data_IF_332146112496
#
_entry.id   IF_332146112496
#
_cell.length_a   1.000
_cell.length_b   1.000
_cell.length_c   1.000
_cell.angle_alpha   90.00
_cell.angle_beta   90.00
_cell.angle_gamma   90.00
#
_symmetry.space_group_name_H-M   'P 1'
#
loop_
_entity.id
_entity.type
_entity.pdbx_description
1 polymer ?
#
# COMPACT_ATOMS: atom_id res chain seq x y z
N UNK A 1 18.71 9.11 5.70
CA UNK A 1 17.59 9.56 5.58
C UNK A 1 16.99 10.27 4.08
N UNK A 2 18.24 11.28 3.52
CA UNK A 2 17.57 12.17 2.60
C UNK A 2 17.48 10.97 0.89
N UNK A 3 18.77 9.95 1.19
CA UNK A 3 19.13 9.02 -0.03
C UNK A 3 17.64 8.25 0.22
N UNK A 4 17.46 7.42 1.36
CA UNK A 4 15.87 6.81 1.27
C UNK A 4 14.87 7.47 0.15
N UNK A 5 14.67 8.68 1.52
CA UNK A 5 13.73 9.32 0.36
C UNK A 5 13.71 9.96 -0.78
N UNK A 6 14.66 10.48 -1.55
CA UNK A 6 15.21 10.44 -3.20
C UNK A 6 14.71 9.04 -3.84
N UNK A 7 14.97 8.07 -3.18
CA UNK A 7 14.66 6.65 -3.74
C UNK A 7 13.37 6.24 -3.58
N UNK A 8 12.40 6.60 -2.72
CA UNK A 8 10.98 6.33 -2.71
C UNK A 8 10.17 7.27 -3.50
N UNK A 9 10.54 8.45 -3.85
CA UNK A 9 10.43 9.58 -4.37
C UNK A 9 10.50 8.83 -6.35
N UNK A 10 11.81 8.83 -6.50
CA UNK A 10 11.63 7.65 -8.17
C UNK A 10 10.92 6.84 -8.03
N UNK A 11 11.00 6.00 -7.07
CA UNK A 11 10.21 4.07 -6.95
C UNK A 11 8.46 4.85 -7.43
N UNK A 12 8.07 5.90 -6.47
CA UNK A 12 6.59 6.67 -6.22
C UNK A 12 6.54 7.16 -8.22
N UNK A 13 7.03 8.05 -8.50
CA UNK A 13 7.19 8.47 -9.96
C UNK A 13 7.15 7.55 -10.96
N UNK A 14 7.75 6.54 -10.76
CA UNK A 14 7.46 5.42 -11.57
C UNK A 14 6.06 4.54 -11.64
N UNK A 15 5.79 4.19 -10.28
CA UNK A 15 4.27 4.11 -10.37
C UNK A 15 3.29 4.49 -10.57
N UNK A 16 3.43 5.94 -10.28
CA UNK A 16 2.62 6.89 -10.31
C UNK A 16 2.16 7.11 -11.65
N UNK A 17 2.83 7.49 -13.05
CA UNK A 17 2.88 6.88 -14.28
C UNK A 17 1.76 5.75 -15.13
N UNK A 18 2.19 4.78 -13.88
CA UNK A 18 1.63 3.14 -14.40
C UNK A 18 -0.04 3.64 -13.99
N UNK A 19 -0.08 4.53 -13.14
CA UNK A 19 -1.65 4.69 -12.65
C UNK A 19 -2.75 5.17 -13.24
N UNK A 20 -2.08 5.98 -14.89
CA UNK A 20 -2.88 6.42 -15.86
C UNK A 20 -3.02 5.11 -16.50
N UNK A 21 -2.56 3.92 -16.54
CA UNK A 21 -3.25 2.90 -17.24
C UNK A 21 -4.57 2.06 -17.07
N UNK A 22 -4.09 1.65 -15.51
CA UNK A 22 -5.73 1.32 -15.12
C UNK A 22 -6.32 2.00 -14.18
N UNK A 23 -6.35 3.30 -13.95
CA UNK A 23 -7.04 3.82 -13.06
C UNK A 23 -7.38 5.38 -14.04
N UNK A 24 -8.69 5.44 -14.51
CA UNK A 24 -8.99 6.56 -15.40
C UNK A 24 -9.55 8.09 -14.34
N UNK A 25 -10.38 7.35 -13.07
CA UNK A 25 -10.64 8.97 -12.68
C UNK A 25 -10.56 9.06 -11.62
N UNK A 26 -9.64 8.97 -11.42
CA UNK A 26 -8.61 9.01 -9.96
C UNK A 26 -7.64 10.71 -9.60
N UNK A 27 -7.72 11.07 -8.71
CA UNK A 27 -7.79 12.45 -7.99
C UNK A 27 -5.81 12.12 -8.44
N UNK A 28 -5.00 13.23 -8.39
CA UNK A 28 -3.39 13.42 -7.96
C UNK A 28 -3.11 12.69 -6.76
N UNK A 29 -3.56 13.13 -5.84
CA UNK A 29 -3.25 12.75 -4.47
C UNK A 29 -3.58 11.07 -4.03
N UNK A 30 -4.67 10.21 -5.08
CA UNK A 30 -4.29 8.85 -4.89
C UNK A 30 -3.71 8.43 -5.98
N UNK A 31 -3.27 9.16 -6.86
CA UNK A 31 -2.15 8.69 -8.04
C UNK A 31 -0.58 8.51 -7.39
N UNK A 32 -0.80 9.27 -6.17
CA UNK A 32 0.97 9.63 -5.46
C UNK A 32 0.56 8.77 -4.42
N UNK A 33 -0.06 8.22 -3.85
CA UNK A 33 -0.31 7.04 -2.89
C UNK A 33 -0.65 5.42 -3.60
N UNK A 34 -1.30 5.46 -4.50
CA UNK A 34 -1.25 3.70 -5.78
C UNK A 34 0.29 4.00 -6.12
N UNK A 35 0.72 5.24 -6.78
CA UNK A 35 1.88 5.31 -7.50
C UNK A 35 2.98 4.73 -6.55
N UNK A 36 2.90 5.30 -4.94
CA UNK A 36 4.39 4.49 -4.25
C UNK A 36 3.95 3.09 -3.91
N UNK A 37 2.87 2.11 -3.76
CA UNK A 37 2.31 1.11 -3.62
C UNK A 37 2.64 0.47 -4.62
N UNK A 38 2.32 0.46 -5.75
CA UNK A 38 2.74 -0.02 -7.28
C UNK A 38 4.03 0.44 -7.70
N UNK A 39 4.66 1.01 -7.79
CA UNK A 39 6.23 1.64 -7.98
C UNK A 39 6.80 0.11 -6.58
N UNK A 40 6.95 0.34 -5.30
CA UNK A 40 7.64 -0.57 -4.35
C UNK A 40 7.35 -1.73 -5.05
N UNK A 41 6.30 -2.24 -5.50
CA UNK A 41 5.92 -3.65 -5.90
C UNK A 41 6.86 -4.17 -7.16
N UNK A 42 6.70 -3.16 -8.44
CA UNK A 42 7.86 -3.39 -9.37
C UNK A 42 8.51 -3.66 -9.05
N UNK A 43 9.34 -2.43 -8.62
CA UNK A 43 10.64 -1.70 -8.12
C UNK A 43 11.26 -3.70 -7.16
N UNK A 44 10.34 -3.68 -5.78
CA UNK A 44 11.04 -5.20 -5.44
C UNK A 44 10.85 -6.66 -6.57
N UNK A 45 10.01 -6.50 -7.34
CA UNK A 45 9.65 -7.80 -8.02
C UNK A 45 10.63 -7.81 -9.45
N UNK A 46 11.21 -6.76 -9.51
CA UNK A 46 12.37 -6.49 -10.73
C UNK A 46 14.01 -6.66 -9.76
N UNK A 47 13.97 -6.05 -8.63
CA UNK A 47 15.01 -6.22 -8.28
C UNK A 47 15.54 -7.68 -7.54
N UNK A 48 14.27 -8.49 -7.12
CA UNK A 48 14.31 -9.74 -6.63
C UNK A 48 14.41 -10.72 -7.62
N UNK A 49 13.73 -10.45 -8.90
CA UNK A 49 13.84 -11.20 -9.88
C UNK A 49 15.60 -11.79 -10.74
N UNK A 50 16.32 -10.17 -10.96
CA UNK A 50 17.52 -9.57 -11.12
C UNK A 50 18.63 -10.05 -10.03
N UNK A 51 17.87 -9.90 -8.48
CA UNK A 51 19.34 -10.66 -7.95
C UNK A 51 19.48 -12.05 -7.48
N UNK A 52 18.05 -12.53 -8.38
CA UNK A 52 18.15 -13.64 -7.95
C UNK A 52 19.37 -14.35 -9.61
N UNK A 53 18.99 -13.61 -10.68
CA UNK A 53 20.27 -13.92 -11.79
C UNK A 53 21.96 -13.82 -11.35
N UNK A 54 21.80 -12.39 -11.03
CA UNK A 54 23.36 -11.55 -11.14
C UNK A 54 23.63 -11.28 -9.89
N UNK A 55 22.95 -11.65 -8.39
CA UNK A 55 23.43 -11.32 -7.51
C UNK A 55 22.86 -9.86 -6.82
N UNK A 56 22.84 -9.31 -5.87
CA UNK A 56 22.38 -8.50 -4.82
C UNK A 56 23.35 -7.34 -4.92
N UNK A 57 23.61 -6.74 -5.71
CA UNK A 57 24.39 -5.86 -6.19
C UNK A 57 23.78 -4.69 -6.55
N UNK A 58 24.51 -3.32 -5.73
CA UNK A 58 24.43 -1.50 -6.43
C UNK A 58 23.71 -2.10 -7.97
N UNK A 59 24.80 -2.40 -8.91
CA UNK A 59 24.18 -2.48 -10.20
C UNK A 59 22.67 -3.21 -10.47
N UNK A 60 22.62 -4.40 -10.08
CA UNK A 60 21.20 -4.91 -10.26
C UNK A 60 19.75 -3.71 -9.73
N UNK A 61 20.51 -3.18 -8.69
CA UNK A 61 19.02 -2.29 -7.71
C UNK A 61 19.11 -0.84 -8.66
N UNK A 62 20.02 -0.67 -8.95
CA UNK A 62 19.95 0.73 -10.24
C UNK A 62 19.25 0.50 -11.26
N UNK A 63 19.77 -1.23 -11.92
CA UNK A 63 19.01 -1.37 -12.93
C UNK A 63 17.46 -1.58 -12.74
N UNK A 64 16.90 -2.22 -11.37
CA UNK A 64 15.51 -2.22 -11.19
C UNK A 64 14.90 -0.87 -10.77
N UNK A 65 15.97 0.08 -10.46
CA UNK A 65 15.17 1.17 -10.73
C UNK A 65 14.79 1.95 -11.68
N UNK A 66 15.85 2.19 -13.14
CA UNK A 66 15.67 2.00 -14.38
C UNK A 66 14.50 1.65 -14.59
N UNK A 67 14.45 0.35 -14.54
CA UNK A 67 12.88 -0.64 -15.26
C UNK A 67 11.65 0.15 -14.54
N UNK A 68 11.66 0.61 -13.01
CA UNK A 68 10.46 1.37 -12.75
C UNK A 68 10.23 2.67 -13.06
N UNK A 69 11.26 3.04 -13.28
CA UNK A 69 11.35 4.38 -14.52
C UNK A 69 10.40 4.53 -15.59
N UNK A 70 10.74 3.28 -16.31
CA UNK A 70 10.24 3.15 -17.58
C UNK A 70 8.59 3.56 -18.19
N UNK A 71 8.22 3.36 -17.20
CA UNK A 71 6.46 3.33 -17.19
C UNK A 71 6.46 5.07 -17.82
N UNK A 72 7.17 5.82 -17.51
CA UNK A 72 7.42 7.74 -17.25
C UNK A 72 7.73 7.94 -19.04
N UNK A 73 7.96 6.68 -19.92
CA UNK A 73 7.65 7.23 -21.21
C UNK A 73 6.04 7.30 -21.78
N UNK A 74 5.20 6.95 -21.27
CA UNK A 74 3.65 7.28 -21.18
C UNK A 74 3.36 8.51 -21.53
N UNK A 75 4.03 9.53 -20.37
CA UNK A 75 3.98 11.25 -20.47
C UNK A 75 4.46 11.50 -21.77
N UNK A 76 5.08 10.40 -22.89
CA UNK A 76 4.97 10.91 -24.05
C UNK A 76 4.11 11.54 -25.22
N UNK A 77 2.59 10.13 -24.42
CA UNK A 77 1.33 10.56 -25.36
C UNK A 77 0.90 11.49 -25.06
N UNK A 78 -0.14 11.95 -25.70
CA UNK A 78 -0.46 13.24 -25.68
C UNK A 78 -1.75 13.25 -24.17
N UNK A 79 -2.17 12.45 -24.31
CA UNK A 79 -3.64 11.99 -23.75
C UNK A 79 -3.07 11.64 -22.43
N UNK A 80 -1.87 11.21 -22.18
CA UNK A 80 -1.62 10.58 -20.52
C UNK A 80 -1.22 12.04 -19.93
N UNK A 81 -0.52 12.59 -20.95
CA UNK A 81 0.00 13.84 -20.52
C UNK A 81 -0.71 15.25 -20.39
N UNK A 82 -2.07 15.25 -20.81
CA UNK A 82 -3.22 16.07 -20.61
C UNK A 82 -3.75 15.64 -19.62
N UNK A 83 -4.24 14.58 -19.20
CA UNK A 83 -4.99 14.00 -18.12
C UNK A 83 -3.94 14.52 -16.89
N UNK A 84 -2.41 14.33 -16.74
CA UNK A 84 -1.78 14.39 -15.42
C UNK A 84 -2.18 15.95 -15.78
N UNK A 85 -1.75 16.87 -16.67
CA UNK A 85 -1.73 18.02 -16.49
C UNK A 85 -2.79 18.75 -15.59
N UNK A 86 -3.89 18.35 -16.07
CA UNK A 86 -5.23 18.45 -15.33
C UNK A 86 -5.80 18.33 -14.04
N UNK A 87 -4.60 17.03 -14.07
CA UNK A 87 -4.97 16.17 -12.32
C UNK A 87 -4.32 17.42 -11.65
N UNK A 88 -3.04 18.05 -12.21
CA UNK A 88 -2.39 18.76 -11.17
C UNK A 88 -2.97 20.04 -11.47
N UNK A 89 -3.60 20.54 -11.97
CA UNK A 89 -3.97 21.80 -12.11
C UNK A 89 -5.27 21.71 -11.13
N UNK A 90 -6.00 20.99 -10.97
CA UNK A 90 -6.98 20.43 -9.75
C UNK A 90 -6.48 20.48 -8.48
N UNK A 91 -5.15 19.29 -8.31
CA UNK A 91 -4.55 19.53 -6.83
C UNK A 91 -4.05 20.80 -6.54
N UNK A 92 -3.60 22.15 -7.80
CA UNK A 92 -3.11 23.46 -6.93
C UNK A 92 -4.72 24.06 -7.27
N UNK A 93 -5.37 24.42 -7.17
CA UNK A 93 -6.82 24.89 -7.57
C UNK A 93 -7.27 24.29 -6.03
N UNK A 94 -7.26 23.00 -5.42
CA UNK A 94 -7.48 22.32 -3.97
C UNK A 94 -6.19 23.17 -3.02
N UNK A 95 -5.63 23.96 -3.38
CA UNK A 95 -4.63 24.34 -2.40
C UNK A 95 -4.12 25.80 -2.37
N UNK A 96 -4.89 26.70 -3.85
CA UNK A 96 -5.07 28.16 -3.93
C UNK A 96 -6.49 28.66 -3.35
N UNK A 97 -6.18 29.68 -2.70
CA UNK A 97 -7.44 30.19 -1.51
C UNK A 97 -7.31 29.80 -0.34
N UNK A 98 -7.17 30.48 0.61
CA UNK A 98 -7.55 30.18 1.96
C UNK A 98 -9.25 30.12 2.22
N UNK A 99 -9.66 28.83 3.03
CA UNK A 99 -11.13 28.57 3.37
C UNK A 99 -10.59 27.72 4.27
N UNK A 100 -11.89 27.31 5.75
CA UNK A 100 -11.75 26.76 6.46
C UNK A 100 -11.71 25.16 5.89
N UNK A 101 -12.64 25.09 5.13
CA UNK A 101 -12.92 23.48 4.84
C UNK A 101 -11.42 22.87 3.57
N UNK A 102 -10.69 24.04 3.62
CA UNK A 102 -9.49 23.10 2.76
C UNK A 102 -8.74 23.56 3.74
N UNK A 103 -8.46 24.53 4.79
CA UNK A 103 -7.76 24.10 6.00
C UNK A 103 -7.87 22.92 6.76
N UNK A 104 -8.98 22.65 7.11
CA UNK A 104 -9.44 20.76 7.82
C UNK A 104 -8.93 19.88 6.87
N UNK A 105 -8.94 20.34 5.30
CA UNK A 105 -8.39 18.90 5.00
C UNK A 105 -6.86 18.99 4.70
N UNK A 106 -6.48 19.95 4.81
CA UNK A 106 -4.94 20.11 5.06
C UNK A 106 -4.26 19.78 6.43
N UNK A 107 -5.33 19.78 7.33
CA UNK A 107 -4.62 19.64 8.99
C UNK A 107 -5.26 17.90 9.12
N UNK A 108 -5.88 17.09 8.93
CA UNK A 108 -6.35 16.04 8.70
C UNK A 108 -5.40 15.10 7.96
N UNK A 109 -4.26 15.85 6.49
CA UNK A 109 -3.32 14.89 5.99
C UNK A 109 -2.24 15.15 6.56
N UNK A 110 -2.28 16.43 7.01
CA UNK A 110 -0.92 16.64 8.19
C UNK A 110 -0.99 16.21 9.53
N UNK A 111 -1.95 15.87 10.45
CA UNK A 111 -2.44 15.56 11.32
C UNK A 111 -1.67 13.68 11.16
N UNK A 112 -2.32 12.88 10.36
CA UNK A 112 -1.85 11.48 10.15
C UNK A 112 -0.44 11.88 9.51
N UNK A 113 -0.01 12.60 8.51
CA UNK A 113 1.81 12.27 8.61
C UNK A 113 2.39 12.64 9.67
N UNK A 114 2.11 13.59 10.14
CA UNK A 114 3.34 13.42 11.89
C UNK A 114 2.76 12.53 12.83
N UNK A 115 1.71 11.67 12.58
CA UNK A 115 1.26 11.31 13.46
C UNK A 115 2.14 9.53 13.11
N UNK A 116 2.38 9.33 11.55
CA UNK A 116 2.77 8.21 11.34
C UNK A 116 4.15 8.31 11.29
N UNK A 117 4.87 9.70 11.14
CA UNK A 117 5.95 9.80 11.21
C UNK A 117 7.08 9.74 12.79
N UNK A 118 6.14 10.36 13.90
CA UNK A 118 6.70 10.37 15.47
C UNK A 118 6.28 8.62 15.70
N UNK A 119 5.12 8.05 15.25
CA UNK A 119 4.82 6.40 15.66
C UNK A 119 6.34 5.97 14.64
N UNK A 120 5.96 6.01 13.68
CA UNK A 120 7.31 4.86 13.21
C UNK A 120 8.59 5.50 13.45
N UNK A 121 8.81 6.28 14.10
CA UNK A 121 9.92 7.18 14.51
C UNK A 121 10.42 6.32 15.81
N UNK A 122 9.27 5.95 16.71
CA UNK A 122 9.54 4.84 17.89
C UNK A 122 9.62 3.97 17.55
N UNK A 123 9.23 2.99 16.21
CA UNK A 123 9.16 1.51 16.27
C UNK A 123 10.70 1.47 15.83
N UNK A 124 11.38 1.65 15.94
CA UNK A 124 12.90 1.85 15.73
C UNK A 124 13.81 2.95 16.37
N UNK A 125 14.18 2.69 17.84
CA UNK A 125 15.39 3.19 18.41
C UNK A 125 16.40 2.26 17.77
N UNK A 126 17.50 3.58 17.32
CA UNK A 126 19.37 2.94 17.76
C UNK A 126 20.21 4.00 18.72
N UNK A 127 20.34 3.61 19.85
CA UNK A 127 21.49 4.45 20.43
C UNK A 127 22.97 3.82 20.60
N UNK A 128 23.60 4.48 21.46
CA UNK A 128 25.35 3.39 22.16
C UNK A 128 24.96 2.24 22.48
N UNK A 129 23.89 2.56 22.97
CA UNK A 129 23.36 1.35 24.21
C UNK A 129 22.82 -0.35 23.30
N UNK A 130 22.46 -0.10 22.30
CA UNK A 130 21.82 -0.84 21.10
C UNK A 130 20.78 -0.73 20.59
N UNK A 131 19.58 -1.57 19.82
CA UNK A 131 18.40 -1.53 19.22
C UNK A 131 17.58 -1.31 20.29
N UNK A 132 16.73 -0.45 19.93
CA UNK A 132 15.48 -0.52 20.83
C UNK A 132 13.83 -0.41 20.02
N UNK A 133 13.13 -0.56 20.65
CA UNK A 133 11.95 -0.32 19.95
C UNK A 133 10.49 0.21 21.10
N UNK A 134 9.78 0.99 20.57
CA UNK A 134 9.19 1.50 21.70
C UNK A 134 7.88 1.06 22.05
N UNK A 135 7.57 -0.41 21.05
CA UNK A 135 6.02 -1.19 20.65
C UNK A 135 6.53 -2.39 21.66
N UNK A 136 6.18 -3.11 22.91
CA UNK A 136 6.19 -4.31 22.92
C UNK A 136 6.03 -5.29 22.52
N UNK A 137 4.72 -5.41 21.10
CA UNK A 137 4.82 -6.35 19.74
C UNK A 137 5.72 -6.23 19.36
N UNK A 138 5.92 -4.96 19.05
CA UNK A 138 7.49 -5.31 18.03
C UNK A 138 9.16 -5.80 18.02
N UNK A 139 8.80 -6.01 19.62
CA UNK A 139 9.83 -7.04 20.12
C UNK A 139 10.97 -8.06 19.88
N UNK A 140 9.82 -8.63 18.83
CA UNK A 140 10.30 -9.62 18.16
C UNK A 140 9.97 -9.47 16.28
N UNK A 141 9.49 -9.05 15.86
CA UNK A 141 9.57 -8.57 14.84
C UNK A 141 10.53 -7.61 14.28
N UNK A 142 10.72 -6.22 15.18
CA UNK A 142 11.89 -5.69 14.63
C UNK A 142 13.32 -6.79 14.45
N UNK A 143 13.87 -7.53 15.42
CA UNK A 143 15.12 -8.37 15.06
C UNK A 143 15.12 -9.28 13.87
N UNK A 144 14.07 -10.03 13.64
CA UNK A 144 13.48 -10.81 12.49
C UNK A 144 13.69 -9.79 11.01
N UNK A 145 12.83 -8.66 11.11
CA UNK A 145 13.23 -7.96 9.85
C UNK A 145 14.56 -7.26 9.52
N UNK A 146 15.20 -6.64 10.36
CA UNK A 146 16.57 -6.42 10.42
C UNK A 146 17.90 -7.81 9.94
N UNK A 147 17.41 -8.94 10.70
CA UNK A 147 18.11 -10.18 10.10
C UNK A 147 18.03 -10.76 8.73
N UNK A 148 16.34 -10.21 7.89
CA UNK A 148 16.33 -10.40 6.43
C UNK A 148 16.73 -9.69 5.95
N UNK A 149 16.83 -8.18 6.34
CA UNK A 149 17.70 -6.79 5.59
C UNK A 149 18.90 -7.08 5.62
N UNK A 150 19.58 -7.29 6.51
CA UNK A 150 20.94 -7.45 6.81
C UNK A 150 21.55 -9.05 6.14
N UNK A 151 20.61 -10.01 5.85
CA UNK A 151 21.00 -11.19 5.37
C UNK A 151 21.17 -10.78 3.41
N UNK A 152 20.75 -9.98 3.07
CA UNK A 152 20.75 -9.54 1.54
C UNK A 152 21.94 -8.72 1.51
N UNK A 153 21.94 -7.63 2.47
CA UNK A 153 22.72 -6.71 2.20
C UNK A 153 24.36 -7.02 2.31
N UNK A 154 24.63 -7.99 3.57
CA UNK A 154 25.98 -8.55 4.04
C UNK A 154 26.11 -10.22 4.20
N UNK A 155 24.60 -10.69 3.72
CA UNK A 155 24.74 -12.15 4.04
C UNK A 155 24.87 -12.84 2.55
N UNK A 156 24.54 -12.17 1.69
CA UNK A 156 24.40 -12.69 0.22
C UNK A 156 23.15 -13.52 0.02
N UNK A 157 22.28 -13.14 0.68
CA UNK A 157 21.22 -14.49 0.75
C UNK A 157 20.42 -14.54 -0.67
N UNK A 158 21.01 -15.25 -1.96
CA UNK A 158 20.26 -14.79 -2.92
C UNK A 158 20.92 -16.59 -4.07
N UNK A 159 20.03 -17.34 -3.89
CA UNK A 159 18.36 -17.14 -3.90
C UNK A 159 18.23 -17.13 -2.59
N UNK A 160 16.85 -16.50 -1.65
CA UNK A 160 16.56 -16.42 -0.22
C UNK A 160 16.62 -17.62 -0.09
N UNK A 161 17.11 -17.96 1.04
CA UNK A 161 17.10 -18.53 2.50
C UNK A 161 16.68 -18.60 3.89
N UNK A 162 15.94 -18.91 4.74
CA UNK A 162 15.59 -18.08 6.11
C UNK A 162 16.45 -18.27 6.58
N UNK A 163 17.16 -16.42 7.04
CA UNK A 163 18.10 -16.12 7.88
C UNK A 163 18.22 -16.38 9.35
N UNK A 164 17.14 -17.33 9.69
CA UNK A 164 16.94 -17.77 11.12
C UNK A 164 17.19 -19.35 10.97
N UNK A 165 17.31 -20.16 9.59
CA UNK A 165 17.14 -21.52 9.77
C UNK A 165 17.59 -21.71 8.32
N UNK A 166 19.13 -21.65 8.23
CA UNK A 166 20.02 -22.29 7.05
C UNK A 166 19.55 -23.37 6.55
N UNK A 167 19.40 -22.84 5.30
CA UNK A 167 20.00 -24.72 4.10
C UNK A 167 17.61 -24.68 4.20
N UNK A 168 17.17 -23.87 4.68
CA UNK A 168 15.71 -23.62 4.39
C UNK A 168 14.86 -22.59 3.37
N UNK A 169 14.52 -22.63 2.26
CA UNK A 169 13.68 -21.44 1.76
C UNK A 169 12.68 -21.01 2.52
N UNK A 170 13.21 -19.14 2.26
CA UNK A 170 12.56 -18.36 2.62
C UNK A 170 11.08 -17.76 2.22
N UNK A 171 10.25 -18.77 3.51
CA UNK A 171 8.86 -18.84 3.14
C UNK A 171 8.05 -17.29 3.40
N UNK A 172 8.75 -16.21 4.76
CA UNK A 172 8.06 -15.14 5.04
C UNK A 172 8.39 -14.21 3.92
N UNK A 173 6.75 -13.20 4.04
CA UNK A 173 6.90 -12.42 2.42
C UNK A 173 7.55 -11.20 2.48
N UNK A 174 8.73 -11.22 2.49
CA UNK A 174 10.32 -11.07 2.41
C UNK A 174 10.17 -9.27 1.89
N UNK A 175 9.33 -8.75 0.72
CA UNK A 175 9.38 -7.92 -0.20
C UNK A 175 9.53 -6.65 -0.02
N UNK A 176 9.12 -6.44 1.21
CA UNK A 176 8.96 -5.28 2.41
C UNK A 176 10.82 -4.79 2.70
N UNK A 177 11.38 -6.05 2.82
CA UNK A 177 12.73 -5.95 3.88
C UNK A 177 13.52 -6.23 2.44
N UNK A 178 13.11 -6.65 1.29
CA UNK A 178 14.28 -6.46 0.23
C UNK A 178 14.40 -4.71 -0.34
N UNK A 179 13.24 -4.28 -0.04
CA UNK A 179 13.02 -3.03 -0.59
C UNK A 179 13.76 -1.79 0.33
N UNK A 180 13.88 -2.32 1.36
CA UNK A 180 14.67 -1.32 2.65
C UNK A 180 16.28 -2.04 2.29
N UNK A 181 16.21 -3.28 2.45
CA UNK A 181 17.83 -3.42 2.15
C UNK A 181 18.27 -3.17 0.81
N UNK A 182 18.04 -2.73 -0.41
CA UNK A 182 18.18 -2.31 -1.35
C UNK A 182 18.71 -0.89 -1.12
N UNK A 183 17.93 -0.07 -0.08
CA UNK A 183 17.93 1.25 -0.17
C UNK A 183 19.56 1.57 0.83
N UNK A 184 19.83 0.38 2.01
CA UNK A 184 20.53 0.27 2.55
C UNK A 184 21.62 -0.09 1.61
N UNK A 185 22.20 -0.99 0.87
CA UNK A 185 23.27 -1.51 0.02
C UNK A 185 23.82 -0.40 -1.05
N UNK A 186 22.63 0.65 -1.30
CA UNK A 186 22.62 2.16 -1.96
C UNK A 186 23.51 2.96 -0.65
N UNK A 187 23.41 2.77 0.59
CA UNK A 187 24.26 3.54 1.49
C UNK A 187 23.44 4.07 2.27
N UNK A 188 21.88 4.21 2.42
CA UNK A 188 20.94 4.34 3.53
C UNK A 188 21.38 3.71 4.94
N UNK A 189 20.96 4.44 6.17
CA UNK A 189 21.04 3.81 7.23
C UNK A 189 19.76 3.12 7.14
N UNK A 190 19.99 2.02 7.91
CA UNK A 190 18.58 1.07 7.98
C UNK A 190 17.54 1.38 8.71
N UNK A 191 17.58 2.62 9.62
CA UNK A 191 16.80 2.70 10.08
C UNK A 191 15.69 3.74 9.17
N UNK A 192 16.60 4.71 8.68
CA UNK A 192 16.12 5.73 7.89
C UNK A 192 15.08 5.08 6.65
N UNK A 193 15.47 3.90 6.13
CA UNK A 193 15.18 3.02 4.98
C UNK A 193 13.71 2.89 5.44
N UNK A 194 13.80 1.94 6.63
CA UNK A 194 12.34 1.64 7.52
C UNK A 194 11.70 2.80 7.25
N UNK A 195 11.94 3.66 8.22
CA UNK A 195 10.75 4.85 8.71
C UNK A 195 10.47 5.47 7.35
N UNK A 196 11.25 6.14 6.81
CA UNK A 196 10.91 7.01 5.29
C UNK A 196 9.50 5.31 4.46
N UNK A 197 10.30 4.48 4.39
CA UNK A 197 9.69 3.27 3.81
C UNK A 197 8.38 3.14 4.13
N UNK A 198 8.07 2.98 5.77
CA UNK A 198 7.15 2.84 6.65
C UNK A 198 5.50 4.24 6.95
N UNK A 199 6.58 5.25 6.77
CA UNK A 199 5.62 6.81 6.47
C UNK A 199 4.46 6.60 5.16
N UNK A 200 5.17 6.65 4.02
CA UNK A 200 4.80 6.56 2.88
C UNK A 200 3.77 5.79 2.65
N UNK A 201 3.63 3.90 3.21
CA UNK A 201 3.17 3.73 2.61
C UNK A 201 1.68 3.27 3.83
N UNK A 202 2.02 3.72 5.39
CA UNK A 202 0.86 4.04 6.09
C UNK A 202 0.09 5.73 5.61
N UNK A 203 1.15 6.38 4.41
CA UNK A 203 0.21 7.18 4.43
C UNK A 203 -0.80 7.34 3.14
N UNK A 204 0.09 6.00 2.10
CA UNK A 204 -0.75 5.71 0.80
C UNK A 204 -2.01 4.42 1.30
N UNK A 205 -2.05 3.88 2.45
CA UNK A 205 -3.18 3.73 2.52
C UNK A 205 -3.95 4.32 2.91
N UNK A 206 -3.96 5.43 4.08
CA UNK A 206 -4.72 6.49 4.53
C UNK A 206 -5.19 6.61 3.18
N UNK A 207 -4.89 7.16 2.38
CA UNK A 207 -5.58 7.81 0.79
C UNK A 207 -6.34 6.74 0.09
N UNK A 208 -5.90 5.61 -0.19
CA UNK A 208 -6.32 4.61 -0.77
C UNK A 208 -7.09 4.10 -0.31
N UNK A 209 -7.34 3.81 0.92
CA UNK A 209 -8.60 3.75 1.87
C UNK A 209 -9.72 4.47 1.94
N UNK A 210 -9.33 5.60 1.80
CA UNK A 210 -10.28 6.90 2.07
C UNK A 210 -11.32 6.69 0.76
N UNK A 211 -10.73 7.34 -0.12
CA UNK A 211 -10.77 7.24 -2.00
C UNK A 211 -11.65 5.56 -2.09
N UNK A 212 -11.02 4.56 -1.62
CA UNK A 212 -12.04 3.21 -1.99
C UNK A 212 -13.46 3.32 -1.00
N UNK A 213 -13.55 3.26 0.35
CA UNK A 213 -14.34 3.53 0.70
C UNK A 213 -15.65 4.96 0.16
N UNK A 214 -14.87 5.69 -0.07
CA UNK A 214 -16.11 6.89 -0.72
C UNK A 214 -16.53 5.96 -2.11
N UNK A 215 -15.77 5.46 -2.76
CA UNK A 215 -16.28 4.81 -3.97
C UNK A 215 -16.95 3.41 -3.56
N UNK A 216 -17.37 3.17 -2.93
CA UNK A 216 -18.13 2.17 -1.94
C UNK A 216 -19.15 2.66 -1.78
N UNK A 217 -19.29 4.07 -0.97
CA UNK A 217 -20.21 4.47 0.44
C UNK A 217 -21.35 5.94 -0.85
N UNK A 218 -20.44 6.22 -1.53
CA UNK A 218 -20.41 7.45 -1.87
C UNK A 218 -20.78 8.81 -1.24
N UNK A 219 -19.91 8.33 0.15
CA UNK A 219 -20.03 9.16 0.98
C UNK A 219 -18.86 9.84 1.55
N UNK A 220 -18.68 10.88 1.39
CA UNK A 220 -16.87 11.71 1.65
C UNK A 220 -16.70 11.66 3.49
N UNK A 221 -17.47 11.62 4.35
CA UNK A 221 -17.50 11.61 5.83
C UNK A 221 -17.33 10.35 5.80
N UNK A 222 -17.78 8.85 5.59
CA UNK A 222 -17.44 7.95 5.40
C UNK A 222 -16.16 7.26 5.26
N UNK A 223 -15.47 8.05 3.91
CA UNK A 223 -14.13 8.22 3.25
C UNK A 223 -13.24 8.60 4.31
N UNK A 224 -13.42 9.79 5.37
CA UNK A 224 -12.58 10.48 6.14
C UNK A 224 -12.72 9.65 7.39
N UNK A 225 -13.28 8.79 8.19
CA UNK A 225 -14.20 8.09 8.91
C UNK A 225 -13.17 6.81 8.84
N UNK A 226 -13.21 6.10 7.76
CA UNK A 226 -12.51 4.76 7.67
C UNK A 226 -11.01 4.42 7.73
N UNK A 227 -9.99 5.55 7.50
CA UNK A 227 -8.82 5.27 8.01
C UNK A 227 -8.55 6.10 9.65
N UNK A 228 -9.43 6.20 10.44
CA UNK A 228 -9.48 6.76 11.55
C UNK A 228 -10.07 5.75 12.56
N UNK A 229 -11.30 4.71 11.66
CA UNK A 229 -11.43 3.34 12.39
C UNK A 229 -10.26 2.21 12.44
N UNK A 230 -9.22 2.35 11.24
CA UNK A 230 -8.80 1.42 10.92
C UNK A 230 -7.15 1.55 11.76
N UNK A 231 -6.76 3.01 11.74
CA UNK A 231 -5.61 3.59 12.86
C UNK A 231 -5.83 3.40 13.95
N UNK A 232 -7.06 4.16 14.16
CA UNK A 232 -6.97 3.35 16.23
C UNK A 232 -8.34 2.79 16.48
N UNK A 233 -8.30 1.93 15.52
CA UNK A 233 -9.12 0.16 16.13
C UNK A 233 -8.90 0.20 17.12
N UNK A 234 -9.42 -0.65 17.43
CA UNK A 234 -9.33 -1.41 19.24
C UNK A 234 -10.64 -2.21 19.51
N UNK A 235 -10.60 -3.00 20.89
CA UNK A 235 -11.50 -3.41 21.36
C UNK A 235 -12.53 -2.66 21.78
N UNK A 236 -13.35 -2.66 22.75
CA UNK A 236 -14.33 -2.21 23.26
C UNK A 236 -13.60 -1.53 24.69
N UNK A 237 -11.97 -1.78 25.26
CA UNK A 237 -11.14 -1.12 26.12
C UNK A 237 -11.46 -0.01 26.70
N UNK A 238 -12.24 1.31 25.59
CA UNK A 238 -12.56 2.79 26.32
C UNK A 238 -13.72 2.46 27.18
N UNK A 239 -14.75 1.46 27.45
CA UNK A 239 -15.34 0.83 28.59
C UNK A 239 -14.61 0.84 29.98
N UNK A 240 -13.57 0.14 29.63
CA UNK A 240 -12.76 -0.29 31.18
C UNK A 240 -12.23 0.90 30.84
N UNK A 241 -11.63 1.60 30.64
CA UNK A 241 -10.64 3.18 30.42
C UNK A 241 -11.53 4.42 30.82
N UNK A 242 -12.84 4.56 30.17
CA UNK A 242 -13.72 5.38 31.49
C UNK A 242 -14.07 5.31 32.67
N UNK A 243 -14.17 3.97 33.04
CA UNK A 243 -14.41 3.01 34.13
C UNK A 243 -13.73 3.74 35.51
N UNK A 244 -12.20 3.63 35.09
CA UNK A 244 -11.01 3.65 35.51
C UNK A 244 -11.07 5.23 36.20
N UNK A 245 -11.18 5.57 34.40
CA UNK A 245 -11.09 7.24 34.33
C UNK A 245 -12.10 7.81 35.73
N UNK A 246 -12.97 7.24 36.03
CA UNK A 246 -14.06 7.85 36.40
C UNK A 246 -13.84 7.38 38.09
N UNK A 247 -13.23 6.62 38.31
CA UNK A 247 -12.54 5.89 40.17
C UNK A 247 -11.26 6.20 40.60
N UNK A 248 -10.50 7.06 39.55
CA UNK A 248 -9.44 7.55 40.25
C UNK A 248 -9.75 8.97 40.78
N UNK A 249 -8.50 9.18 41.65
CA UNK A 249 -8.49 10.66 42.52
C UNK A 249 -7.31 11.38 41.57
N UNK A 250 -6.74 10.76 40.98
CA UNK A 250 -5.58 11.48 39.91
C UNK A 250 -6.50 12.66 39.04
N UNK A 251 -5.49 13.44 38.62
CA UNK A 251 -6.32 14.17 37.57
C UNK A 251 -6.20 13.60 36.36
N UNK A 252 -7.32 13.96 35.29
CA UNK A 252 -7.04 13.56 34.11
C UNK A 252 -5.77 12.67 33.08
N UNK A 253 -5.24 14.20 33.34
CA UNK A 253 -4.10 14.24 32.67
C UNK A 253 -2.99 13.59 33.30
N UNK A 254 -2.95 13.21 34.45
CA UNK A 254 -1.93 12.34 35.31
C UNK A 254 -2.27 10.87 34.85
N UNK A 255 -3.64 10.84 35.15
CA UNK A 255 -3.86 9.22 34.64
C UNK A 255 -3.48 9.16 33.26
N UNK A 256 -3.89 9.77 32.46
CA UNK A 256 -3.84 9.15 30.53
C UNK A 256 -2.56 9.05 30.75
N UNK A 257 -1.13 10.12 31.62
CA UNK A 257 0.35 9.57 31.28
C UNK A 257 0.66 8.21 32.46
N UNK A 258 0.02 7.60 33.42
CA UNK A 258 0.24 6.73 34.02
C UNK A 258 -0.81 5.60 34.09
N UNK A 259 -1.26 5.06 32.84
CA UNK A 259 -2.01 4.18 33.01
C UNK A 259 -2.01 3.22 33.32
N UNK A 260 -2.85 2.57 34.54
CA UNK A 260 -2.39 1.44 35.04
C UNK A 260 -2.51 -0.01 34.32
N UNK A 261 -2.82 -0.06 32.88
CA UNK A 261 -2.85 -1.53 32.24
C UNK A 261 -3.53 -0.55 30.82
N UNK A 262 -3.24 -2.15 30.07
CA UNK A 262 -3.29 -2.14 28.75
C UNK A 262 -4.98 -2.16 28.49
N UNK A 263 -5.56 -1.59 27.92
CA UNK A 263 -7.39 -1.28 27.57
C UNK A 263 -7.54 -2.88 26.93
N UNK A 264 -6.58 -2.99 25.75
CA UNK A 264 -6.92 -3.50 24.61
C UNK A 264 -6.33 -5.07 24.13
N UNK A 265 -5.12 -5.41 25.15
CA UNK A 265 -5.23 -6.27 25.05
C UNK A 265 -4.63 -6.78 27.18
N UNK A 266 -5.60 -7.85 27.22
CA UNK A 266 -5.30 -8.15 28.35
C UNK A 266 -5.26 -10.00 28.48
N UNK A 267 -5.40 -10.26 29.69
CA UNK A 267 -5.55 -12.21 29.70
C UNK A 267 -6.72 -12.75 28.66
N UNK A 268 -7.66 -11.90 29.00
CA UNK A 268 -9.15 -12.36 28.56
C UNK A 268 -9.35 -12.30 26.91
N UNK A 269 -8.60 -10.92 27.21
CA UNK A 269 -8.98 -10.98 25.61
C UNK A 269 -7.74 -9.88 24.94
N UNK A 270 -8.10 -9.98 23.25
CA UNK A 270 -6.45 -9.50 22.98
C UNK A 270 -7.58 -8.33 21.36
N UNK A 271 -7.49 -7.78 21.84
CA UNK A 271 -8.22 -6.86 20.55
C UNK A 271 -7.14 -5.82 20.27
N UNK A 272 -5.98 -5.57 20.38
CA UNK A 272 -4.95 -5.07 20.20
C UNK A 272 -5.44 -4.38 18.70
N UNK A 273 -4.81 -2.37 19.13
CA UNK A 273 -5.09 -1.74 18.02
C UNK A 273 -3.73 -2.25 17.18
N UNK A 274 -4.67 -2.16 15.58
CA UNK A 274 -3.91 -2.37 14.05
C UNK A 274 -2.55 -1.41 14.06
N UNK A 275 -2.80 -0.07 14.19
CA UNK A 275 -0.73 0.70 14.71
C UNK A 275 -0.25 -0.54 15.22
N UNK A 276 -0.32 -0.53 16.58
CA UNK A 276 0.79 -1.26 17.53
C UNK A 276 0.52 -2.83 17.37
N UNK A 277 -0.25 -3.34 16.87
CA UNK A 277 0.17 -5.33 16.75
C UNK A 277 0.09 -5.25 15.26
N UNK A 278 -0.23 -4.62 14.13
CA UNK A 278 -0.17 -5.07 13.11
C UNK A 278 0.73 -4.31 12.02
N UNK A 279 0.21 -3.50 12.06
CA UNK A 279 1.25 -2.04 10.91
C UNK A 279 2.61 -1.05 11.84
N UNK A 280 2.90 -2.04 12.80
CA UNK A 280 4.54 -1.61 12.89
C UNK A 280 5.21 -3.11 13.02
N UNK A 281 4.77 -4.01 13.32
CA UNK A 281 5.27 -5.37 13.26
C UNK A 281 5.37 -6.36 11.91
N UNK A 282 4.14 -6.25 10.71
CA UNK A 282 4.21 -6.90 9.84
C UNK A 282 3.87 -5.39 8.23
N UNK A 283 6.02 -5.68 8.68
CA UNK A 283 5.89 -4.72 7.36
C UNK A 283 5.40 -5.07 6.07
N UNK A 284 5.55 -6.60 5.53
CA UNK A 284 4.72 -7.18 4.66
C UNK A 284 3.13 -6.73 4.53
N UNK A 285 2.50 -6.35 5.92
CA UNK A 285 0.75 -5.92 5.83
C UNK A 285 1.03 -4.68 5.36
N UNK A 286 1.91 -3.56 5.65
CA UNK A 286 2.00 -2.27 5.83
C UNK A 286 2.28 -2.37 3.90
N UNK A 287 2.66 -3.19 3.61
CA UNK A 287 2.64 -2.82 1.79
C UNK A 287 1.56 -3.76 1.43
N UNK A 288 1.52 -4.70 1.51
CA UNK A 288 -0.04 -5.80 1.41
C UNK A 288 -1.03 -5.25 1.05
N UNK A 289 -1.63 -4.27 2.05
CA UNK A 289 -2.72 -3.80 2.52
C UNK A 289 -2.94 -3.08 1.57
N UNK A 290 -2.48 -1.74 1.32
CA UNK A 290 -2.88 -0.89 0.38
C UNK A 290 -2.70 -1.24 -1.08
N UNK A 291 -1.99 -2.36 -1.12
CA UNK A 291 -1.85 -3.07 -2.51
C UNK A 291 -3.36 -3.78 -2.67
N UNK A 292 -3.69 -4.74 -1.99
CA UNK A 292 -5.24 -5.57 -1.73
C UNK A 292 -6.40 -4.29 -2.09
N UNK A 293 -6.22 -3.24 -1.37
CA UNK A 293 -7.39 -2.05 -1.51
C UNK A 293 -7.26 -1.80 -3.14
N UNK A 294 -6.15 -1.30 -3.70
CA UNK A 294 -6.51 -0.66 -4.77
C UNK A 294 -6.70 -2.27 -5.87
N UNK A 295 -6.70 -3.11 -5.60
CA UNK A 295 -7.45 -4.75 -6.28
C UNK A 295 -8.76 -4.38 -5.87
N UNK A 296 -9.07 -4.29 -4.93
CA UNK A 296 -10.71 -4.23 -4.45
C UNK A 296 -11.26 -3.02 -4.95
N UNK A 297 -10.64 -2.11 -5.38
CA UNK A 297 -11.05 -1.28 -5.81
C UNK A 297 -11.24 -1.67 -7.79
N UNK A 298 -10.81 -1.92 -7.94
CA UNK A 298 -10.44 -2.25 -9.65
C UNK A 298 -12.15 -3.62 -9.53
N UNK A 299 -11.85 -4.85 -8.52
CA UNK A 299 -12.87 -5.59 -8.62
C UNK A 299 -14.15 -4.86 -8.27
N UNK A 300 -14.37 -3.93 -7.55
CA UNK A 300 -15.48 -3.26 -7.26
C UNK A 300 -16.23 -2.40 -8.51
N UNK A 301 -15.27 -1.73 -9.33
CA UNK A 301 -15.61 -1.26 -10.29
C UNK A 301 -15.93 -2.29 -11.29
N UNK A 302 -15.66 -3.23 -11.78
CA UNK A 302 -16.17 -4.37 -12.78
C UNK A 302 -17.48 -4.91 -12.11
N UNK A 303 -17.63 -4.95 -10.81
CA UNK A 303 -18.57 -5.94 -10.38
C UNK A 303 -19.86 -4.47 -10.02
N UNK A 304 -19.76 -2.94 -9.93
CA UNK A 304 -20.90 -2.12 -10.49
C UNK A 304 -20.83 -1.41 -11.35
N UNK A 305 -20.22 -2.01 -12.23
CA UNK A 305 -20.64 -1.43 -13.64
C UNK A 305 -21.70 -2.22 -14.33
N UNK A 306 -23.00 -2.21 -13.98
CA UNK A 306 -24.38 -2.99 -13.82
C UNK A 306 -25.03 -2.69 -15.31
N UNK A 307 -25.48 -2.89 -16.03
CA UNK A 307 -26.92 -3.00 -16.68
C UNK A 307 -27.39 -1.54 -16.92
N UNK A 308 -26.75 -0.32 -17.29
CA UNK A 308 -27.67 0.39 -18.39
C UNK A 308 -27.95 -0.40 -19.68
N UNK A 309 -29.03 -1.29 -19.86
CA UNK A 309 -29.69 -1.90 -20.74
C UNK A 309 -31.13 -1.83 -19.92
N UNK A 310 -32.15 -0.09 -20.52
CA UNK A 310 -33.33 -0.23 -20.36
C UNK A 310 -33.83 1.31 -19.91
N UNK A 311 -33.18 2.64 -20.46
CA UNK A 311 -33.72 3.18 -20.46
C UNK A 311 -33.18 4.23 -21.70
N UNK A 312 -34.21 3.99 -22.92
CA UNK A 312 -34.98 4.40 -24.09
C UNK A 312 -33.50 6.11 -24.09
N UNK A 313 -32.39 6.05 -24.60
CA UNK A 313 -32.26 7.23 -25.14
C UNK A 313 -32.23 6.87 -26.91
N UNK A 314 -32.95 7.39 -27.13
CA UNK A 314 -33.08 7.62 -28.93
C UNK A 314 -31.68 7.45 -29.57
N UNK A 315 -31.32 6.43 -30.82
CA UNK A 315 -30.09 6.44 -31.09
C UNK A 315 -30.11 7.68 -32.31
N UNK A 316 -29.62 8.69 -31.60
CA UNK A 316 -29.26 9.22 -33.13
C UNK A 316 -28.05 9.53 -33.47
N UNK A 317 -28.08 8.76 -34.57
CA UNK A 317 -26.75 8.18 -35.71
C UNK A 317 -25.79 9.12 -36.11
N UNK A 318 -24.55 8.87 -35.60
CA UNK A 318 -23.69 9.47 -35.97
C UNK A 318 -22.64 8.47 -36.78
N UNK A 319 -21.86 9.10 -37.57
CA UNK A 319 -21.66 8.39 -38.82
C UNK A 319 -20.20 7.64 -38.33
N UNK A 320 -20.54 6.23 -38.99
CA UNK A 320 -19.46 5.02 -38.32
C UNK A 320 -18.25 5.30 -39.38
N UNK A 321 -17.02 6.02 -38.61
CA UNK A 321 -15.75 5.77 -39.01
C UNK A 321 -15.50 3.53 -39.15
N UNK A 322 -14.55 3.17 -40.35
CA UNK A 322 -14.18 2.01 -40.41
C UNK A 322 -13.44 1.28 -39.84
N UNK A 323 -14.05 0.55 -39.03
CA UNK A 323 -13.46 -0.73 -37.83
C UNK A 323 -12.53 -1.17 -38.28
N UNK A 324 -11.17 -0.99 -38.42
CA UNK A 324 -9.94 -1.52 -38.83
C UNK A 324 -9.54 -2.81 -37.55
N UNK A 325 -9.87 -4.08 -37.87
CA UNK A 325 -9.50 -4.99 -37.45
C UNK A 325 -8.70 -4.72 -36.11
N UNK A 326 -8.80 -4.87 -35.31
CA UNK A 326 -7.97 -4.81 -33.92
C UNK A 326 -7.93 -5.88 -32.97
N UNK A 327 -7.26 -6.82 -32.21
CA UNK A 327 -7.89 -7.74 -30.95
C UNK A 327 -8.38 -6.70 -29.80
N UNK A 328 -9.00 -6.61 -30.32
CA UNK A 328 -9.43 -5.39 -28.87
C UNK A 328 -10.50 -6.21 -27.41
N UNK A 329 -10.58 -7.24 -27.74
CA UNK A 329 -11.46 -8.42 -26.78
C UNK A 329 -10.74 -7.83 -25.05
N UNK A 330 -9.38 -7.58 -25.34
CA UNK A 330 -8.60 -8.18 -23.90
C UNK A 330 -8.55 -6.57 -22.87
N UNK A 331 -9.62 -6.86 -21.46
CA UNK A 331 -9.60 -6.22 -20.66
C UNK A 331 -7.88 -5.70 -19.96
N UNK A 332 -7.08 -4.95 -20.95
CA UNK A 332 -5.80 -4.54 -20.13
C UNK A 332 -5.56 -4.07 -18.81
N UNK A 333 -6.49 -3.34 -18.39
CA UNK A 333 -6.33 -2.70 -17.46
C UNK A 333 -6.78 -3.55 -16.02
N UNK A 334 -7.47 -4.47 -16.29
CA UNK A 334 -8.39 -5.70 -15.24
C UNK A 334 -6.90 -6.84 -15.10
N UNK A 335 -6.07 -7.02 -16.51
CA UNK A 335 -5.16 -7.88 -16.72
C UNK A 335 -4.00 -7.40 -15.50
N UNK A 336 -3.85 -6.14 -15.78
CA UNK A 336 -2.75 -5.41 -15.12
C UNK A 336 -2.80 -5.26 -13.83
N UNK A 337 -4.14 -5.03 -13.29
CA UNK A 337 -4.67 -5.33 -11.64
C UNK A 337 -4.09 -6.83 -11.40
N UNK A 338 -4.44 -7.48 -12.34
CA UNK A 338 -4.18 -9.22 -11.80
C UNK A 338 -2.91 -9.51 -11.57
N UNK A 339 -1.86 -8.91 -12.87
CA UNK A 339 -0.50 -8.67 -13.04
C UNK A 339 -0.24 -8.38 -10.97
N UNK A 340 -0.59 -7.07 -10.35
CA UNK A 340 -0.02 -6.50 -9.36
C UNK A 340 -0.97 -7.91 -8.28
N UNK A 341 -2.05 -8.09 -8.29
CA UNK A 341 -2.18 -9.19 -7.27
C UNK A 341 -1.81 -10.22 -7.15
N UNK A 342 -0.85 -10.52 -8.45
CA UNK A 342 -0.33 -11.74 -8.97
C UNK A 342 0.94 -11.91 -7.82
N UNK A 343 1.44 -10.47 -7.26
CA UNK A 343 2.86 -10.30 -6.60
C UNK A 343 2.24 -10.80 -4.64
N UNK A 344 1.10 -10.78 -4.49
CA UNK A 344 1.21 -10.86 -2.87
C UNK A 344 1.56 -12.14 -2.35
N UNK A 345 1.97 -13.01 -3.16
CA UNK A 345 1.99 -14.17 -2.37
C UNK A 345 4.13 -13.63 -1.33
N UNK A 346 4.73 -13.38 -2.45
CA UNK A 346 5.94 -12.58 -1.95
C UNK A 346 6.01 -11.49 -1.00
N UNK A 347 4.58 -10.54 -0.94
CA UNK A 347 4.07 -9.61 -0.27
C UNK A 347 3.84 -9.78 0.54
N UNK A 348 2.22 -10.36 0.60
CA UNK A 348 1.50 -10.68 1.91
C UNK A 348 0.86 -11.91 1.43
N UNK A 349 0.63 -13.39 1.85
CA UNK A 349 0.24 -14.09 1.13
C UNK A 349 -1.41 -14.04 2.10
N UNK A 350 -2.09 -13.54 3.34
CA UNK A 350 -2.98 -14.05 3.69
C UNK A 350 -3.98 -12.60 3.06
N UNK A 351 -3.57 -11.39 2.58
CA UNK A 351 -4.06 -10.71 1.04
C UNK A 351 -4.79 -11.11 -0.10
N UNK A 352 -3.67 -11.90 -0.93
CA UNK A 352 -4.24 -13.14 -1.30
C UNK A 352 -5.36 -13.86 -1.42
N UNK A 353 -5.27 -14.24 -0.38
CA UNK A 353 -6.61 -15.19 0.38
C UNK A 353 -7.41 -14.25 0.51
N UNK A 354 -7.57 -13.51 0.83
CA UNK A 354 -8.85 -12.36 1.21
C UNK A 354 -9.10 -12.33 -0.43
N UNK A 355 -8.30 -11.64 -1.41
CA UNK A 355 -8.65 -11.48 -2.54
C UNK A 355 -9.64 -12.42 -3.00
N UNK A 356 -8.53 -13.88 -3.16
CA UNK A 356 -9.49 -14.96 -3.74
C UNK A 356 -11.07 -15.55 -3.28
N UNK A 357 -11.15 -15.07 -2.38
CA UNK A 357 -12.81 -15.62 -1.31
C UNK A 357 -13.38 -14.12 -1.82
N UNK A 358 -12.82 -12.87 -1.84
CA UNK A 358 -13.85 -11.86 -2.07
C UNK A 358 -14.25 -12.15 -3.76
N UNK A 359 -12.92 -12.22 -4.44
CA UNK A 359 -13.21 -12.30 -5.87
C UNK A 359 -14.30 -13.44 -6.71
N UNK A 360 -14.09 -14.27 -5.69
CA UNK A 360 -14.55 -16.10 -6.19
C UNK A 360 -16.19 -15.41 -6.01
N UNK A 361 -16.20 -14.80 -4.79
CA UNK A 361 -17.90 -14.58 -4.10
C UNK A 361 -18.29 -13.60 -5.48
N UNK A 362 -17.70 -12.24 -5.73
CA UNK A 362 -18.43 -11.52 -6.68
C UNK A 362 -18.45 -11.79 -8.21
N UNK A 363 -17.45 -12.77 -8.10
CA UNK A 363 -17.24 -13.57 -9.71
C UNK A 363 -18.71 -14.35 -9.94
N UNK A 364 -18.91 -15.17 -8.88
CA UNK A 364 -20.25 -16.15 -8.70
C UNK A 364 -21.73 -14.76 -8.74
N UNK A 365 -21.38 -13.72 -8.24
CA UNK A 365 -22.78 -12.91 -8.55
C UNK A 365 -22.67 -12.25 -10.03
N UNK A 366 -21.75 -12.63 -10.48
CA UNK A 366 -21.47 -11.49 -12.07
C UNK A 366 -20.92 -12.33 -13.04
N UNK A 367 -21.77 -13.71 -13.41
CA UNK A 367 -20.63 -14.27 -14.31
C UNK A 367 -20.84 -13.72 -15.72
N UNK A 368 -22.04 -13.07 -16.15
CA UNK A 368 -21.89 -12.27 -17.56
C UNK A 368 -20.85 -11.47 -17.74
N UNK A 369 -19.98 -10.92 -17.01
CA UNK A 369 -18.23 -10.34 -16.65
C UNK A 369 -17.40 -11.24 -17.14
N UNK A 370 -17.73 -12.63 -17.73
CA UNK A 370 -16.35 -14.02 -16.82
C UNK A 370 -15.11 -13.29 -17.90
N UNK A 371 -15.05 -12.29 -19.05
CA UNK A 371 -13.53 -11.83 -19.49
C UNK A 371 -13.21 -11.40 -18.99
N UNK A 372 -13.61 -10.27 -18.08
CA UNK A 372 -12.87 -9.33 -17.01
C UNK A 372 -12.34 -10.40 -16.51
N UNK A 373 -12.77 -10.61 -15.79
CA UNK A 373 -12.70 -11.97 -14.58
C UNK A 373 -11.35 -13.04 -14.96
N UNK A 374 -11.48 -13.55 -16.23
CA UNK A 374 -10.78 -14.31 -16.94
C UNK A 374 -9.11 -13.18 -16.78
N UNK A 375 -9.46 -12.36 -17.53
CA UNK A 375 -8.36 -11.26 -17.68
C UNK A 375 -7.83 -10.82 -16.46
N UNK A 376 -7.92 -10.63 -15.54
CA UNK A 376 -7.48 -10.65 -13.59
C UNK A 376 -7.21 -11.47 -13.61
N UNK A 377 -7.99 -12.97 -13.51
CA UNK A 377 -7.22 -14.56 -12.87
C UNK A 377 -5.83 -14.86 -14.02
N UNK A 378 -5.68 -14.62 -15.03
CA UNK A 378 -4.78 -14.85 -15.92
C UNK A 378 -3.84 -13.88 -15.53
N UNK A 379 -4.17 -12.74 -15.50
CA UNK A 379 -2.77 -11.87 -14.90
C UNK A 379 -2.27 -12.08 -13.71
N UNK A 380 -3.53 -12.69 -12.74
CA UNK A 380 -2.62 -13.22 -11.63
C UNK A 380 -1.99 -14.28 -11.60
N UNK A 381 -2.07 -15.13 -12.84
CA UNK A 381 -1.41 -16.73 -12.33
C UNK A 381 -0.36 -16.51 -13.14
N UNK A 382 0.11 -15.57 -14.04
CA UNK A 382 1.28 -14.78 -14.85
C UNK A 382 2.53 -14.89 -13.53
N UNK A 383 1.98 -14.12 -13.01
CA UNK A 383 2.90 -14.00 -11.69
C UNK A 383 3.01 -14.97 -10.31
N UNK A 384 1.60 -15.31 -10.44
CA UNK A 384 1.83 -15.84 -8.74
C UNK A 384 2.59 -17.47 -8.99
N UNK A 385 3.89 -17.53 -8.90
CA UNK A 385 4.04 -18.41 -9.22
C UNK A 385 4.31 -19.74 -7.88
N UNK A 386 4.16 -20.43 -7.81
CA UNK A 386 4.02 -21.50 -6.82
C UNK A 386 5.04 -21.05 -5.65
N UNK A 387 5.43 -21.28 -4.55
CA UNK A 387 6.08 -21.21 -3.40
C UNK A 387 6.77 -22.01 -3.34
#
# INVERSE_FOLDING_TARGET
MFLSFILTLFITVGGLSLTYLFAEDEPLMWRLGAGNVTGQVIFGLVCFVIACLFGFTTAAISFSLLTCLLPLILFGRKDTRQKFLADWQAAKQNLEGADFSKFLRFAYYAAFFVLFYFFFERAFLATKDGIFTGAANNLGDLPFHLGAIFSFTDGQNFPPQNPSFAGVKFTYPFMADLIAASFVKMGAAVRDAMLVQNVFLAFSLLVILERFTFKLTNNRLAGKIAPLLLFFSGGLGFLWFFKDASQTTKGFFEFIWNLPRDYTIGEKFRWGNSLITLFITQRSLLLGMPLTIIVLQKVWEVFKVEKWKGENVEKEELPLEPHFFTFSHFHFSTFSIGLLAGTLPLIHAHSLFVLFVVSAFLFFFNLDKWREWLAFGVGVGVIAVPE
#
